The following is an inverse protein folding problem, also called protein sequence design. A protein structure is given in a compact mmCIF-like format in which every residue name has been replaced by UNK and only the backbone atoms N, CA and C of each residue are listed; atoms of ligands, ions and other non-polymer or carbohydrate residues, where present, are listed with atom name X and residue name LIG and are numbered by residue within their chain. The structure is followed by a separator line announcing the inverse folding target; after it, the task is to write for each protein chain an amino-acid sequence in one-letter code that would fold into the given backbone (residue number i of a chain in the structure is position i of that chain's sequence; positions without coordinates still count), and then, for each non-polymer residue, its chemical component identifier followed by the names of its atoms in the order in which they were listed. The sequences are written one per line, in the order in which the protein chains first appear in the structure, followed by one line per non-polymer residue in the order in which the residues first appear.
data_IF_247658044175
#
_entry.id   IF_247658044175
#
_cell.length_a   1.000
_cell.length_b   1.000
_cell.length_c   1.000
_cell.angle_alpha   90.00
_cell.angle_beta   90.00
_cell.angle_gamma   90.00
#
_symmetry.space_group_name_H-M   'P 1'
#
loop_
_entity.id
_entity.type
_entity.pdbx_description
1 polymer ?
#
# COMPACT_ATOMS: atom_id res chain seq x y z
N UNK A 1 21.51 -5.48 -19.30
CA UNK A 1 20.35 -4.85 -18.62
C UNK A 1 20.47 -4.77 -17.39
N UNK A 2 21.81 -4.75 -16.92
CA UNK A 2 21.98 -5.03 -15.03
C UNK A 2 21.92 -3.37 -14.56
N UNK A 3 22.30 -2.66 -15.75
CA UNK A 3 22.82 -0.65 -15.34
C UNK A 3 20.89 -0.16 -15.05
N UNK A 4 19.70 -0.59 -15.49
CA UNK A 4 18.80 -0.30 -15.57
C UNK A 4 17.84 -1.09 -14.03
N UNK A 5 18.61 -1.86 -13.91
CA UNK A 5 17.82 -2.47 -12.50
C UNK A 5 19.17 -2.14 -11.31
N UNK A 6 19.94 -1.74 -11.28
CA UNK A 6 20.61 -0.88 -10.33
C UNK A 6 20.06 0.43 -10.18
N UNK A 7 19.84 0.95 -10.81
CA UNK A 7 18.66 2.63 -11.09
C UNK A 7 17.51 2.20 -10.38
N UNK A 8 16.31 1.52 -10.29
CA UNK A 8 14.94 1.56 -9.92
C UNK A 8 15.18 1.26 -8.66
N UNK A 9 16.27 0.38 -8.22
CA UNK A 9 16.10 -0.18 -6.64
C UNK A 9 16.94 1.72 -5.68
N UNK A 10 17.88 1.68 -6.57
CA UNK A 10 18.79 2.71 -5.48
C UNK A 10 17.72 4.20 -5.87
N UNK A 11 16.91 4.25 -7.07
CA UNK A 11 16.11 5.35 -6.83
C UNK A 11 15.14 5.42 -5.86
N UNK A 12 14.71 4.29 -5.76
CA UNK A 12 13.89 3.76 -4.77
C UNK A 12 14.53 4.14 -2.89
N UNK A 13 15.45 3.67 -2.71
CA UNK A 13 15.96 3.66 -1.72
C UNK A 13 16.46 5.47 -1.13
N UNK A 14 17.07 6.15 -2.72
CA UNK A 14 16.99 7.75 -2.21
C UNK A 14 15.80 8.40 -2.24
N UNK A 15 14.61 8.07 -2.47
CA UNK A 15 13.90 8.52 -2.52
C UNK A 15 12.51 8.22 -1.35
N UNK A 16 13.04 6.78 -0.84
CA UNK A 16 12.74 6.56 0.61
C UNK A 16 13.49 7.46 1.64
N UNK A 17 14.54 7.49 1.31
CA UNK A 17 15.62 8.90 2.89
C UNK A 17 15.13 10.16 2.29
N UNK A 18 14.66 10.65 1.25
CA UNK A 18 13.91 11.83 1.47
C UNK A 18 12.80 12.14 1.81
N UNK A 19 11.91 11.05 1.42
CA UNK A 19 10.81 10.61 1.96
C UNK A 19 10.89 11.27 3.66
N UNK A 20 11.48 10.36 4.29
CA UNK A 20 11.65 10.46 5.59
C UNK A 20 12.16 11.71 6.33
N UNK A 21 12.85 11.90 5.81
CA UNK A 21 13.87 13.87 6.04
C UNK A 21 12.00 14.75 6.33
N UNK A 22 11.16 14.53 4.85
CA UNK A 22 10.34 15.47 4.72
C UNK A 22 9.52 15.49 5.73
N UNK A 23 8.85 13.90 6.30
CA UNK A 23 8.03 13.50 7.08
C UNK A 23 8.50 13.94 8.54
N UNK A 24 9.78 13.75 8.72
CA UNK A 24 10.73 14.33 10.21
C UNK A 24 10.59 15.51 9.71
N UNK A 25 10.83 16.81 9.06
CA UNK A 25 10.76 18.42 8.73
C UNK A 25 9.34 18.87 9.79
N UNK A 26 8.43 17.63 8.78
CA UNK A 26 6.99 18.14 9.44
C UNK A 26 6.71 17.69 10.32
N UNK A 27 7.43 17.39 11.72
CA UNK A 27 7.18 16.83 12.57
C UNK A 27 5.72 16.19 13.10
N UNK A 28 5.75 15.14 12.23
CA UNK A 28 4.41 14.05 11.86
C UNK A 28 4.55 13.39 13.50
N UNK A 29 4.19 12.77 14.18
CA UNK A 29 3.68 12.42 15.66
C UNK A 29 3.62 10.70 14.84
N UNK A 30 4.02 10.47 13.87
CA UNK A 30 3.99 8.94 13.45
C UNK A 30 5.35 7.74 13.70
N UNK A 31 4.79 6.71 13.92
CA UNK A 31 5.93 5.98 14.33
C UNK A 31 6.41 5.56 13.91
N UNK A 32 7.70 4.53 13.71
CA UNK A 32 8.88 4.58 12.52
C UNK A 32 8.14 3.40 11.40
N UNK A 33 7.51 2.79 11.88
CA UNK A 33 6.83 1.72 11.29
C UNK A 33 5.95 2.68 10.25
N UNK A 34 4.85 3.10 10.62
CA UNK A 34 4.10 4.41 10.12
C UNK A 34 5.17 5.13 9.02
N UNK A 35 5.81 6.21 9.20
CA UNK A 35 6.72 6.48 8.31
C UNK A 35 7.14 5.46 7.33
N UNK A 36 7.64 4.61 7.84
CA UNK A 36 8.52 3.49 6.44
C UNK A 36 7.05 3.22 5.56
N UNK A 37 6.10 2.99 6.03
CA UNK A 37 4.80 2.60 5.20
C UNK A 37 4.09 3.97 4.42
N UNK A 38 3.66 4.64 4.68
CA UNK A 38 3.74 5.87 4.47
C UNK A 38 4.62 6.18 2.98
N UNK A 39 6.09 6.15 3.29
CA UNK A 39 7.13 6.40 2.33
C UNK A 39 7.42 5.48 1.05
N UNK A 40 6.73 4.04 1.44
CA UNK A 40 6.51 2.83 0.19
C UNK A 40 5.39 3.53 -0.75
N UNK A 41 4.20 3.94 0.03
CA UNK A 41 3.40 4.27 -0.40
C UNK A 41 3.52 5.96 -1.57
N UNK A 42 3.86 6.59 -1.08
CA UNK A 42 4.69 7.59 -1.56
C UNK A 42 5.55 7.48 -2.65
N UNK A 43 5.98 7.25 -2.68
CA UNK A 43 7.43 6.19 -3.52
C UNK A 43 6.64 5.42 -4.82
N UNK A 44 5.64 5.03 -4.33
CA UNK A 44 4.99 4.19 -5.67
C UNK A 44 3.96 5.38 -6.24
N UNK A 45 3.32 6.31 -5.97
CA UNK A 45 2.07 7.23 -5.87
C UNK A 45 3.28 8.39 -7.10
N UNK A 46 4.67 8.60 -6.47
CA UNK A 46 5.60 9.55 -7.51
C UNK A 46 6.07 8.69 -8.79
N UNK A 47 6.02 7.32 -8.83
CA UNK A 47 6.45 6.50 -10.08
C UNK A 47 5.10 6.44 -11.01
N UNK A 48 4.34 6.01 -10.48
CA UNK A 48 2.79 6.29 -10.90
C UNK A 48 2.65 7.24 -11.92
N UNK A 49 2.30 8.63 -11.10
CA UNK A 49 2.25 10.15 -11.69
C UNK A 49 3.77 10.64 -12.54
N UNK A 50 4.86 10.02 -12.47
CA UNK A 50 5.55 9.78 -13.50
C UNK A 50 5.71 9.25 -14.65
N UNK A 51 4.52 8.24 -14.65
CA UNK A 51 3.89 7.48 -15.75
C UNK A 51 2.75 7.67 -16.15
N UNK A 52 2.47 9.42 -16.00
CA UNK A 52 0.92 9.85 -16.51
C UNK A 52 -0.32 8.82 -15.57
N UNK A 53 0.02 8.55 -14.75
CA UNK A 53 -1.27 7.99 -13.80
C UNK A 53 -1.52 7.83 -12.76
N UNK A 54 -2.37 8.05 -12.21
CA UNK A 54 -2.79 8.14 -11.18
C UNK A 54 -4.38 6.96 -10.39
N UNK A 55 -4.67 7.16 -9.05
CA UNK A 55 -5.80 6.41 -8.68
C UNK A 55 -6.81 7.36 -8.52
N UNK A 56 -7.47 7.21 -9.66
CA UNK A 56 -9.07 8.06 -9.73
C UNK A 56 -9.55 7.61 -8.52
N UNK A 57 -10.70 9.05 -7.82
CA UNK A 57 -11.40 8.65 -6.40
C UNK A 57 -12.84 9.56 -7.01
N UNK A 58 -13.63 9.21 -6.35
CA UNK A 58 -14.67 9.39 -6.37
C UNK A 58 -15.14 10.99 -5.89
N UNK A 59 -15.96 11.88 -6.47
CA UNK A 59 -16.22 13.62 -6.19
C UNK A 59 -16.49 13.03 -4.17
N UNK A 60 -16.95 12.30 -4.05
CA UNK A 60 -17.41 12.05 -2.47
C UNK A 60 -16.33 11.84 -1.68
N UNK A 61 -15.57 10.67 -2.50
CA UNK A 61 -14.16 10.43 -1.54
C UNK A 61 -13.26 11.62 -1.46
N UNK A 62 -13.03 12.04 -2.29
CA UNK A 62 -12.26 13.49 -2.15
C UNK A 62 -12.69 14.90 -1.64
N UNK A 63 -14.53 14.41 -1.24
CA UNK A 63 -14.73 15.73 -0.14
C UNK A 63 -14.68 15.05 1.13
N UNK A 64 -15.36 14.27 1.19
CA UNK A 64 -14.56 12.75 2.93
C UNK A 64 -13.21 13.16 3.28
N UNK A 65 -12.42 12.91 2.59
CA UNK A 65 -10.82 12.86 2.78
C UNK A 65 -10.16 14.64 3.13
N UNK A 66 -10.74 15.41 2.22
CA UNK A 66 -10.46 16.94 2.47
C UNK A 66 -11.20 17.59 3.85
N UNK A 67 -12.31 16.89 4.22
CA UNK A 67 -12.54 16.95 5.51
C UNK A 67 -11.33 16.27 6.96
N UNK A 68 -10.57 16.12 6.65
CA UNK A 68 -9.47 15.24 7.59
C UNK A 68 -8.64 16.32 8.07
N UNK A 69 -8.41 16.18 9.67
CA UNK A 69 -7.32 17.26 10.14
C UNK A 69 -6.31 16.64 9.59
N UNK A 70 -5.61 15.89 8.61
CA UNK A 70 -4.54 15.33 8.12
C UNK A 70 -4.73 15.84 6.24
N UNK A 71 -5.57 16.34 5.67
CA UNK A 71 -5.20 16.96 4.75
C UNK A 71 -4.46 17.72 4.30
N UNK A 72 -4.40 18.65 5.13
CA UNK A 72 -3.46 20.26 4.92
C UNK A 72 -2.03 19.50 5.08
N UNK A 73 -1.86 18.76 5.95
CA UNK A 73 -0.35 17.82 6.02
C UNK A 73 0.03 17.18 4.74
N UNK A 74 -0.55 16.28 4.44
CA UNK A 74 -1.09 15.61 2.94
C UNK A 74 -0.57 16.50 2.16
N UNK A 75 -1.38 17.70 2.06
CA UNK A 75 -0.93 18.62 0.34
C UNK A 75 0.87 19.35 0.95
N UNK A 76 0.80 19.73 2.09
CA UNK A 76 2.38 20.22 2.55
C UNK A 76 2.89 19.27 1.97
N UNK A 77 2.95 17.74 2.21
CA UNK A 77 4.10 16.87 1.85
C UNK A 77 3.72 16.34 0.21
N UNK A 78 2.91 16.45 -0.31
CA UNK A 78 2.75 16.51 -2.21
C UNK A 78 3.64 17.67 -2.56
N UNK A 79 3.39 18.52 -2.03
CA UNK A 79 3.86 19.82 -2.52
C UNK A 79 5.51 20.48 -2.21
N UNK A 80 6.18 19.25 -1.23
CA UNK A 80 7.36 19.30 -1.77
C UNK A 80 7.80 18.16 -2.68
N UNK A 81 6.99 17.03 -1.94
CA UNK A 81 7.51 16.12 -3.74
C UNK A 81 7.31 16.79 -4.82
N UNK A 82 6.38 17.35 -5.26
CA UNK A 82 6.29 17.89 -6.49
C UNK A 82 7.30 18.58 -7.08
N UNK A 83 7.62 19.88 -6.42
CA UNK A 83 8.66 20.19 -6.22
C UNK A 83 10.46 19.44 -6.63
N UNK A 84 10.61 18.17 -5.59
CA UNK A 84 11.29 17.81 -5.44
C UNK A 84 11.63 16.77 -6.78
N UNK A 85 10.57 16.00 -7.29
CA UNK A 85 10.29 15.08 -8.29
C UNK A 85 10.28 15.95 -10.00
N UNK A 86 9.53 17.15 -9.96
CA UNK A 86 8.81 17.55 -10.86
C UNK A 86 7.81 17.22 -11.47
N UNK A 87 6.91 16.93 -10.58
CA UNK A 87 5.46 15.86 -11.13
C UNK A 87 4.74 16.56 -10.08
N UNK A 88 3.62 16.52 -10.55
CA UNK A 88 1.96 16.90 -10.37
C UNK A 88 1.01 15.88 -9.29
N UNK A 89 0.84 16.36 -7.98
CA UNK A 89 -0.45 15.66 -7.45
C UNK A 89 -1.41 15.62 -7.48
N UNK A 90 -2.63 15.14 -8.36
CA UNK A 90 -3.71 15.46 -8.38
C UNK A 90 -4.51 15.50 -7.22
N UNK A 91 -5.78 15.99 -6.89
CA UNK A 91 -6.21 15.75 -5.65
C UNK A 91 -6.62 14.61 -5.23
N UNK A 92 -6.65 14.12 -6.07
CA UNK A 92 -6.75 11.78 -5.63
C UNK A 92 -5.82 11.86 -5.36
N UNK A 93 -4.84 11.84 -5.56
CA UNK A 93 -3.42 11.24 -4.45
C UNK A 93 -3.06 12.03 -3.48
N UNK A 94 -3.49 13.49 -3.25
CA UNK A 94 -3.29 13.89 -1.92
C UNK A 94 -4.49 13.18 -1.10
N UNK A 95 -5.58 13.13 -1.58
CA UNK A 95 -6.39 12.85 -0.80
C UNK A 95 -6.32 11.13 -0.43
N UNK A 96 -6.04 10.52 -0.84
CA UNK A 96 -5.03 9.11 -0.61
C UNK A 96 -4.11 9.41 0.42
N UNK A 97 -3.11 10.28 0.00
CA UNK A 97 -2.31 10.57 0.74
C UNK A 97 -2.76 10.75 2.57
N UNK A 98 -3.59 11.64 2.24
CA UNK A 98 -4.35 12.26 3.65
C UNK A 98 -5.05 11.23 4.36
N UNK A 99 -5.79 9.78 3.68
CA UNK A 99 -6.22 8.83 3.95
C UNK A 99 -4.98 7.85 4.48
N UNK A 100 -4.14 7.80 4.01
CA UNK A 100 -3.59 6.84 4.88
C UNK A 100 -1.97 7.94 5.94
N UNK A 101 -2.42 8.96 6.10
CA UNK A 101 -1.68 9.57 7.17
C UNK A 101 -2.87 9.51 8.51
N UNK A 102 -3.84 9.55 8.07
CA UNK A 102 -4.85 9.33 9.06
C UNK A 102 -4.85 7.87 9.57
N UNK A 103 -4.73 7.30 9.47
CA UNK A 103 -5.25 5.68 9.15
C UNK A 103 -3.88 5.29 10.02
N UNK A 104 -2.65 6.09 9.49
CA UNK A 104 -1.33 5.54 10.19
C UNK A 104 -0.86 5.95 11.72
N UNK A 105 -1.94 7.15 11.44
CA UNK A 105 -2.06 7.66 12.70
C UNK A 105 -2.93 7.33 14.08
N UNK A 106 -4.09 6.89 13.61
CA UNK A 106 -4.91 6.00 14.24
C UNK A 106 -4.02 4.38 14.82
N UNK A 107 -3.77 3.79 13.85
CA UNK A 107 -2.78 2.83 14.45
C UNK A 107 -1.85 2.74 14.96
N UNK A 108 -1.20 3.99 15.55
CA UNK A 108 0.26 4.32 16.29
C UNK A 108 -0.54 4.44 17.83
N UNK A 109 -2.08 5.27 17.53
CA UNK A 109 -2.62 5.74 18.86
C UNK A 109 -3.30 4.22 19.78
N UNK A 110 -3.87 3.19 18.62
CA UNK A 110 -4.44 1.82 19.02
C UNK A 110 -3.34 0.93 19.20
N UNK A 111 -2.76 0.99 20.64
CA UNK A 111 -1.48 -0.45 20.92
C UNK A 111 -2.30 -1.01 20.88
N UNK A 112 -3.82 -1.76 20.90
CA UNK A 112 -4.43 -3.14 21.18
C UNK A 112 -4.89 -3.77 19.59
N UNK A 113 -5.04 -3.36 18.64
CA UNK A 113 -5.69 -3.57 17.42
C UNK A 113 -6.03 -2.88 16.60
N UNK A 114 -5.25 -2.82 15.04
CA UNK A 114 -5.45 -2.47 14.27
C UNK A 114 -6.77 -2.85 13.45
N UNK A 115 -7.45 -3.91 14.07
CA UNK A 115 -8.26 -5.05 13.60
C UNK A 115 -9.67 -3.73 12.99
N UNK A 116 -9.99 -2.91 14.52
CA UNK A 116 -11.16 -2.20 14.74
C UNK A 116 -11.44 -1.31 13.45
N UNK A 117 -10.16 -0.79 12.84
CA UNK A 117 -10.17 -0.13 11.75
C UNK A 117 -10.59 -0.71 10.71
N UNK A 118 -10.66 -1.99 10.10
CA UNK A 118 -11.46 -2.61 8.92
C UNK A 118 -13.09 -2.97 9.18
N UNK A 119 -13.60 -2.99 8.00
CA UNK A 119 -14.74 -3.26 8.00
C UNK A 119 -14.73 -4.82 8.08
N UNK A 120 -15.93 -5.60 8.74
CA UNK A 120 -15.62 -7.21 9.06
C UNK A 120 -16.08 -7.69 8.06
N UNK A 121 -16.07 -7.56 7.13
CA UNK A 121 -16.47 -8.09 5.44
C UNK A 121 -14.89 -7.99 4.86
N UNK A 122 -14.01 -6.98 4.98
CA UNK A 122 -12.41 -7.09 5.04
C UNK A 122 -11.98 -7.83 5.82
N UNK A 123 -12.33 -7.81 7.25
CA UNK A 123 -11.44 -8.54 8.10
C UNK A 123 -11.51 -10.19 7.33
N UNK A 124 -12.48 -10.37 6.95
CA UNK A 124 -13.01 -12.06 6.92
C UNK A 124 -12.47 -12.33 5.54
N UNK A 125 -12.21 -11.37 4.62
CA UNK A 125 -11.42 -11.53 3.62
C UNK A 125 -9.99 -11.99 3.61
N UNK A 126 -9.60 -11.23 4.33
CA UNK A 126 -8.09 -11.28 4.84
C UNK A 126 -7.74 -12.52 5.83
N UNK A 127 -8.64 -12.46 6.71
CA UNK A 127 -8.41 -13.49 7.15
C UNK A 127 -8.31 -14.88 6.69
N UNK A 128 -9.01 -15.24 6.18
CA UNK A 128 -9.43 -16.00 4.97
C UNK A 128 -8.88 -16.55 3.99
N UNK A 129 -7.49 -15.45 3.57
CA UNK A 129 -6.65 -15.53 3.12
C UNK A 129 -5.21 -15.95 3.25
N UNK A 130 -5.09 -15.53 4.51
CA UNK A 130 -4.10 -16.04 5.41
C UNK A 130 -4.29 -17.75 5.54
N UNK A 131 -5.10 -18.05 5.91
CA UNK A 131 -5.38 -19.11 6.35
C UNK A 131 -5.21 -20.05 5.15
N UNK A 132 -5.81 -19.64 3.83
CA UNK A 132 -5.89 -20.44 2.69
C UNK A 132 -4.40 -20.38 2.05
N UNK A 133 -3.37 -19.09 2.22
CA UNK A 133 -1.97 -19.28 1.64
C UNK A 133 -1.20 -20.25 2.97
N UNK A 134 -1.71 -20.06 4.50
CA UNK A 134 -0.77 -21.50 5.09
C UNK A 134 -1.01 -22.78 4.95
N UNK A 135 -2.13 -22.90 4.16
CA UNK A 135 -2.49 -24.25 3.58
C UNK A 135 -1.79 -24.86 2.66
N UNK A 136 -1.93 -23.68 1.51
CA UNK A 136 -1.63 -23.59 0.11
C UNK A 136 0.31 -23.88 -0.24
N UNK A 137 0.50 -22.76 0.57
CA UNK A 137 2.46 -22.51 0.41
C UNK A 137 2.92 -22.80 1.71
N UNK A 138 2.55 -23.29 2.84
CA UNK A 138 3.06 -23.28 4.44
C UNK A 138 3.75 -22.09 4.20
N UNK A 139 2.74 -20.71 4.31
CA UNK A 139 3.47 -19.77 4.77
C UNK A 139 2.38 -18.81 5.99
N UNK A 140 3.15 -18.55 7.16
CA UNK A 140 2.04 -18.76 8.17
C UNK A 140 2.09 -16.85 8.12
N UNK A 141 1.40 -15.91 7.45
CA UNK A 141 0.72 -14.78 8.12
C UNK A 141 0.00 -14.37 8.89
N UNK A 142 -1.01 -15.49 9.54
CA UNK A 142 -2.20 -15.26 10.35
C UNK A 142 -1.87 -14.43 11.52
N UNK A 143 -0.53 -14.45 11.78
CA UNK A 143 -0.10 -13.49 13.50
C UNK A 143 0.50 -12.22 12.54
N UNK A 144 0.95 -11.87 11.53
CA UNK A 144 1.42 -10.43 11.48
C UNK A 144 0.06 -9.17 10.73
N UNK A 145 -0.14 -8.80 12.36
CA UNK A 145 -1.07 -7.67 12.30
C UNK A 145 -1.15 -6.45 11.32
N UNK A 146 0.30 -6.02 11.09
CA UNK A 146 1.14 -5.11 10.23
C UNK A 146 0.26 -5.54 8.84
N UNK A 147 1.03 -6.65 8.07
CA UNK A 147 0.47 -7.20 6.86
C UNK A 147 -1.07 -7.49 6.80
N UNK A 148 -2.04 -7.79 7.63
CA UNK A 148 -2.91 -7.64 7.83
C UNK A 148 -3.74 -6.53 7.46
N UNK A 149 -3.50 -5.62 8.36
CA UNK A 149 -3.94 -3.98 8.23
C UNK A 149 -3.53 -2.93 6.89
N UNK A 150 -2.22 -3.32 6.37
CA UNK A 150 -1.85 -2.56 5.39
C UNK A 150 -2.46 -3.14 4.34
N UNK A 151 -2.82 -4.58 4.00
CA UNK A 151 -4.11 -5.36 3.01
C UNK A 151 -5.57 -4.54 2.95
N UNK A 152 -5.63 -4.83 4.19
CA UNK A 152 -7.39 -4.18 4.70
C UNK A 152 -7.41 -2.49 4.51
N UNK A 153 -6.57 -1.99 4.30
CA UNK A 153 -6.27 -0.34 4.11
C UNK A 153 -6.33 -0.25 2.79
N UNK A 154 -5.69 -1.00 1.75
CA UNK A 154 -5.34 -1.15 0.54
C UNK A 154 -6.91 -1.47 0.03
N UNK A 155 -7.67 -2.91 0.06
CA UNK A 155 -8.74 -3.02 0.08
C UNK A 155 -9.86 -2.28 -0.36
N UNK A 156 -10.09 -1.41 0.93
CA UNK A 156 -11.19 -1.02 1.15
C UNK A 156 -11.60 0.41 -0.13
N UNK A 157 -10.31 1.09 -0.60
CA UNK A 157 -10.38 1.89 -1.34
C UNK A 157 -10.41 0.89 -2.92
N UNK A 158 -9.85 -0.15 -3.43
CA UNK A 158 -9.66 -0.75 -4.22
C UNK A 158 -11.20 -1.59 -4.58
N UNK A 159 -11.81 -1.99 -3.65
CA UNK A 159 -12.88 -2.54 -3.70
C UNK A 159 -14.33 -2.06 -4.21
N UNK A 160 -13.73 -0.37 -3.83
CA UNK A 160 -14.71 0.80 -3.88
C UNK A 160 -14.44 1.16 -5.54
N UNK A 161 -13.16 1.28 -5.76
CA UNK A 161 -13.00 1.57 -6.97
C UNK A 161 -13.91 0.57 -8.30
N UNK A 162 -13.42 -0.65 -7.97
CA UNK A 162 -13.91 -2.11 -8.38
C UNK A 162 -15.43 -2.21 -9.07
N UNK A 163 -16.24 -1.46 -7.69
CA UNK A 163 -17.56 -1.16 -7.60
C UNK A 163 -17.69 -0.46 -8.84
N UNK A 164 -17.69 0.46 -8.68
CA UNK A 164 -17.54 1.86 -9.64
C UNK A 164 -16.84 1.45 -11.03
N UNK A 165 -16.66 0.43 -11.30
CA UNK A 165 -15.90 -0.09 -12.88
C UNK A 165 -14.79 0.50 -13.13
N UNK A 166 -13.94 1.31 -12.00
CA UNK A 166 -12.60 1.96 -11.98
C UNK A 166 -11.52 1.25 -12.14
N UNK A 167 -10.65 0.98 -13.02
CA UNK A 167 -9.20 0.71 -12.77
C UNK A 167 -8.06 1.43 -13.01
N UNK A 168 -7.13 0.95 -12.14
CA UNK A 168 -5.82 2.04 -12.48
C UNK A 168 -4.86 0.84 -12.80
N UNK A 169 -3.38 1.76 -13.47
CA UNK A 169 -2.62 0.95 -14.09
C UNK A 169 -1.28 1.46 -12.92
N UNK A 170 -0.61 -0.24 -12.99
CA UNK A 170 0.77 -0.39 -12.37
C UNK A 170 2.04 -0.64 -13.69
N UNK A 171 2.38 0.81 -13.40
CA UNK A 171 3.70 0.86 -14.43
C UNK A 171 4.87 -0.42 -13.57
N UNK A 172 4.55 -0.65 -12.78
CA UNK A 172 5.71 -1.67 -12.54
C UNK A 172 5.30 -3.50 -12.40
N UNK A 173 3.83 -3.27 -13.11
CA UNK A 173 3.19 -4.42 -13.06
C UNK A 173 4.12 -5.84 -13.60
N UNK A 174 4.75 -5.73 -14.92
CA UNK A 174 5.37 -7.02 -15.02
C UNK A 174 6.53 -7.49 -14.67
N UNK A 175 7.47 -6.15 -13.91
CA UNK A 175 8.58 -6.67 -13.07
C UNK A 175 8.22 -6.81 -12.06
N UNK A 176 7.14 -6.64 -11.34
CA UNK A 176 6.84 -6.79 -9.85
C UNK A 176 6.52 -9.07 -10.20
N UNK A 177 5.21 -8.84 -11.18
CA UNK A 177 5.17 -9.91 -11.15
C UNK A 177 6.07 -11.19 -11.40
N UNK A 178 7.16 -10.89 -12.23
CA UNK A 178 8.31 -11.25 -12.72
C UNK A 178 9.43 -11.59 -11.38
N UNK A 179 9.84 -10.97 -10.55
CA UNK A 179 10.39 -11.23 -9.67
C UNK A 179 9.65 -11.59 -8.20
N UNK A 180 8.34 -11.48 -8.43
CA UNK A 180 7.93 -11.51 -6.84
C UNK A 180 6.89 -12.76 -7.17
N UNK A 181 6.97 -13.88 -7.85
CA UNK A 181 6.12 -14.77 -8.37
C UNK A 181 5.32 -15.68 -7.12
N UNK A 182 6.09 -15.52 -6.35
CA UNK A 182 5.40 -16.63 -5.25
C UNK A 182 4.29 -15.72 -4.56
N UNK A 183 4.58 -14.29 -4.23
CA UNK A 183 3.77 -13.26 -3.60
C UNK A 183 3.29 -13.13 -4.60
N UNK A 184 2.72 -12.79 -5.53
CA UNK A 184 1.88 -12.97 -6.95
C UNK A 184 1.03 -13.93 -6.66
N UNK A 185 1.59 -14.98 -6.51
CA UNK A 185 0.24 -16.07 -6.14
C UNK A 185 -0.48 -16.08 -4.53
N UNK A 186 0.30 -15.20 -4.01
CA UNK A 186 -1.01 -15.19 -2.84
C UNK A 186 -1.65 -14.17 -2.65
N UNK A 187 -1.36 -12.80 -3.96
CA UNK A 187 -2.67 -11.81 -4.51
C UNK A 187 -3.70 -12.42 -5.08
N UNK A 188 -3.44 -13.86 -5.90
CA UNK A 188 -3.83 -14.01 -7.04
C UNK A 188 -4.92 -15.45 -5.65
N UNK A 189 -4.67 -15.69 -5.10
CA UNK A 189 -5.41 -16.54 -3.39
C UNK A 189 -6.65 -15.24 -2.83
N UNK A 190 -5.79 -13.99 -2.75
CA UNK A 190 -6.82 -13.21 -2.10
C UNK A 190 -7.83 -12.54 -3.22
N UNK A 191 -7.57 -12.88 -4.24
CA UNK A 191 -8.36 -11.99 -5.24
C UNK A 191 -9.36 -13.48 -5.81
N UNK A 192 -8.96 -14.62 -5.11
CA UNK A 192 -10.25 -15.79 -5.27
C UNK A 192 -11.35 -15.54 -4.22
N UNK A 193 -10.91 -15.17 -3.29
CA UNK A 193 -11.65 -15.15 -1.78
C UNK A 193 -12.27 -13.86 -2.39
N UNK A 194 -12.22 -13.05 -3.03
CA UNK A 194 -13.04 -11.53 -3.21
C UNK A 194 -13.29 -12.03 -4.18
N UNK A 195 -13.40 -12.71 -4.83
CA UNK A 195 -14.61 -12.75 -5.98
C UNK A 195 -15.70 -13.42 -5.55
N UNK A 196 -15.42 -14.49 -4.56
CA UNK A 196 -16.30 -15.38 -3.80
C UNK A 196 -17.09 -14.75 -3.03
N UNK A 197 -16.51 -14.31 -2.40
CA UNK A 197 -17.44 -13.59 -0.99
C UNK A 197 -17.86 -11.82 -2.13
N UNK A 198 -17.71 -11.15 -2.79
CA UNK A 198 -18.25 -9.99 -3.97
C UNK A 198 -18.64 -10.16 -5.17
N UNK A 199 -18.67 -11.70 -5.57
CA UNK A 199 -18.69 -11.50 -7.28
C UNK A 199 -17.56 -10.09 -8.22
N UNK A 200 -16.75 -9.73 -7.55
CA UNK A 200 -15.88 -9.07 -7.99
C UNK A 200 -14.92 -9.30 -8.53
N UNK A 201 -13.64 -9.37 -9.21
CA UNK A 201 -12.21 -9.85 -9.20
C UNK A 201 -11.48 -7.99 -9.97
N UNK A 202 -10.04 -8.51 -8.61
CA UNK A 202 -9.25 -7.71 -9.13
C UNK A 202 -8.32 -7.90 -10.82
N UNK A 203 -7.87 -7.12 -12.04
CA UNK A 203 -6.90 -7.18 -12.73
C UNK A 203 -5.89 -7.45 -12.08
N UNK A 204 -4.56 -7.91 -13.02
CA UNK A 204 -3.45 -8.05 -12.30
C UNK A 204 -2.64 -6.40 -12.10
N UNK A 205 -3.02 -5.18 -12.63
CA UNK A 205 -2.23 -3.96 -12.21
C UNK A 205 -2.95 -3.53 -10.90
N UNK A 206 -3.85 -3.91 -10.44
CA UNK A 206 -4.49 -4.14 -8.81
C UNK A 206 -3.48 -5.34 -8.14
N UNK A 207 -3.68 -6.48 -8.52
CA UNK A 207 -3.08 -7.49 -7.46
C UNK A 207 -1.89 -7.27 -7.31
N UNK A 208 -0.82 -6.74 -8.58
CA UNK A 208 0.78 -6.73 -8.68
C UNK A 208 0.79 -5.20 -7.61
N UNK A 209 -0.01 -3.89 -6.95
CA UNK A 209 0.36 -3.61 -5.94
C UNK A 209 0.29 -4.17 -4.71
N UNK A 210 -0.86 -5.21 -4.13
CA UNK A 210 -1.01 -5.90 -3.73
C UNK A 210 0.02 -7.14 -3.16
N UNK A 211 0.47 -6.94 -4.01
CA UNK A 211 1.80 -7.83 -3.55
C UNK A 211 2.83 -7.33 -2.99
N UNK A 212 3.17 -6.16 -3.27
CA UNK A 212 4.15 -5.47 -2.37
C UNK A 212 4.07 -5.75 -1.27
N UNK A 213 2.81 -6.11 -0.81
CA UNK A 213 2.96 -5.68 1.07
C UNK A 213 3.12 -7.40 1.19
N UNK A 214 2.90 -8.38 0.60
CA UNK A 214 2.94 -9.55 0.88
C UNK A 214 4.78 -9.62 0.80
N UNK A 215 5.81 -9.03 -0.15
CA UNK A 215 7.12 -9.25 -0.36
C UNK A 215 7.71 -8.76 1.03
N UNK A 216 6.82 -7.30 1.26
CA UNK A 216 7.74 -6.96 2.72
C UNK A 216 7.18 -7.62 3.85
N UNK A 217 6.52 -8.36 4.21
CA UNK A 217 5.91 -9.16 4.82
C UNK A 217 6.68 -10.60 4.99
N UNK A 218 6.88 -11.13 3.67
CA UNK A 218 7.83 -12.38 3.23
C UNK A 218 9.02 -11.74 3.31
N UNK A 219 10.13 -10.91 3.26
CA UNK A 219 11.32 -10.81 3.40
C UNK A 219 11.23 -10.62 5.04
N UNK A 220 10.69 -9.81 6.05
CA UNK A 220 10.80 -9.75 7.35
C UNK A 220 10.56 -11.37 7.93
N UNK A 221 9.41 -12.14 7.41
CA UNK A 221 9.71 -13.55 7.97
C UNK A 221 11.27 -14.34 7.57
N UNK A 222 11.53 -13.94 6.29
CA UNK A 222 12.93 -14.84 5.71
C UNK A 222 14.17 -14.41 7.19
N UNK A 223 14.16 -13.02 7.26
CA UNK A 223 14.87 -12.21 8.34
C UNK A 223 15.25 -12.90 9.98
N UNK A 224 14.10 -13.13 9.88
CA UNK A 224 13.38 -13.59 11.51
C UNK A 224 13.87 -15.51 11.75
N UNK A 225 13.90 -16.22 10.32
CA UNK A 225 14.72 -17.30 10.33
C UNK A 225 16.04 -17.65 10.24
N UNK A 226 16.66 -16.59 9.63
CA UNK A 226 18.31 -16.48 9.49
C UNK A 226 18.68 -16.16 10.74
N UNK A 227 18.35 -15.18 11.95
CA UNK A 227 18.65 -14.66 12.99
C UNK A 227 18.61 -16.12 14.11
N UNK A 228 18.16 -17.17 13.86
CA UNK A 228 17.82 -18.16 14.74
C UNK A 228 18.56 -19.42 14.19
N UNK A 229 19.15 -19.51 13.52
CA UNK A 229 20.08 -20.31 13.28
C UNK A 229 21.89 -19.82 13.54
#
# INVERSE_FOLDING_TARGET
DRSLKVTLFDSLKKRLTFLESVIDDLKLTLSTNSIKNLAVHLSIAIIRLQSDSYIPLSNGQIASYKQEDSYTCAKKICNRLSKQFNIEFPEDEISLVSMYLTKNQKLDLEINSGYDLLDDSIYKIIDETMTCIYKEYNKDFRKDDKLFVAIGLHLEPALERLSNVQTIKNPLKDEIIRRHQEEFNYSKVLNKIIKQETNLSFDDDELAYITLHFVVANNKMNKLYKTKE
#
